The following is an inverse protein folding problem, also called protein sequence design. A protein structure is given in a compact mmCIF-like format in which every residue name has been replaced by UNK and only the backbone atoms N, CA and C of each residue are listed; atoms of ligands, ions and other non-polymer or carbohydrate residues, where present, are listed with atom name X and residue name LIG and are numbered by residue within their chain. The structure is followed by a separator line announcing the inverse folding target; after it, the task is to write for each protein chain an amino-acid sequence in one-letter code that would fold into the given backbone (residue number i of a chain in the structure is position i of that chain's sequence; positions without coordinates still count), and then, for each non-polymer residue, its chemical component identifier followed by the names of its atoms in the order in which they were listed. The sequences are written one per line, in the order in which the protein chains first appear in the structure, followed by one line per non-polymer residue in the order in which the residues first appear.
data_IF_381654778510
#
_entry.id   IF_381654778510
#
_cell.length_a   1.000
_cell.length_b   1.000
_cell.length_c   1.000
_cell.angle_alpha   90.00
_cell.angle_beta   90.00
_cell.angle_gamma   90.00
#
_symmetry.space_group_name_H-M   'P 1'
#
loop_
_entity.id
_entity.type
_entity.pdbx_description
1 polymer ?
#
# COMPACT_ATOMS: atom_id res chain seq x y z
N UNK A 1 24.32 -7.22 -17.81
CA UNK A 1 23.39 -6.84 -16.30
C UNK A 1 22.11 -7.71 -16.02
N UNK A 2 22.74 -8.45 -14.76
CA UNK A 2 21.40 -9.07 -14.21
C UNK A 2 20.50 -8.11 -13.44
N UNK A 3 19.36 -8.17 -14.79
CA UNK A 3 17.96 -7.59 -13.58
C UNK A 3 18.18 -7.90 -12.64
N UNK A 4 18.15 -6.98 -11.39
CA UNK A 4 17.96 -7.73 -9.69
C UNK A 4 16.72 -7.94 -9.42
N UNK A 5 16.08 -9.51 -9.66
CA UNK A 5 14.69 -8.96 -9.45
C UNK A 5 14.07 -8.98 -8.46
N UNK A 6 12.55 -8.17 -8.78
CA UNK A 6 11.84 -7.63 -7.72
C UNK A 6 12.02 -8.82 -6.42
N UNK A 7 11.86 -8.27 -5.18
CA UNK A 7 11.50 -8.87 -4.14
C UNK A 7 10.35 -9.90 -3.94
N UNK A 8 8.92 -9.58 -4.55
CA UNK A 8 8.37 -10.47 -4.93
C UNK A 8 8.23 -11.19 -5.84
N UNK A 9 8.82 -10.99 -7.15
CA UNK A 9 9.57 -12.26 -7.63
C UNK A 9 10.20 -13.86 -7.13
N UNK A 10 11.31 -13.02 -6.14
CA UNK A 10 12.10 -13.94 -5.95
C UNK A 10 11.27 -14.47 -4.79
N UNK A 11 10.05 -14.10 -3.91
CA UNK A 11 9.44 -14.70 -2.77
C UNK A 11 8.59 -15.80 -3.72
N UNK A 12 8.07 -15.38 -4.52
CA UNK A 12 6.96 -16.15 -5.48
C UNK A 12 7.84 -17.39 -5.77
N UNK A 13 9.33 -17.46 -6.58
CA UNK A 13 10.16 -18.69 -7.05
C UNK A 13 10.57 -19.23 -5.74
N UNK A 14 11.04 -19.23 -4.73
CA UNK A 14 11.03 -19.73 -3.74
C UNK A 14 9.80 -20.68 -3.15
N UNK A 15 9.08 -20.17 -3.40
CA UNK A 15 7.44 -20.48 -2.88
C UNK A 15 7.28 -22.06 -3.57
N UNK A 16 7.22 -21.74 -4.81
CA UNK A 16 7.06 -22.78 -6.20
C UNK A 16 8.56 -24.03 -5.70
N UNK A 17 9.73 -23.60 -5.42
CA UNK A 17 10.68 -24.35 -5.01
C UNK A 17 10.45 -24.91 -3.39
N UNK A 18 9.56 -24.51 -3.15
CA UNK A 18 9.47 -25.06 -1.42
C UNK A 18 10.41 -24.93 -0.56
N UNK A 19 11.49 -23.66 -1.09
CA UNK A 19 12.31 -22.91 -0.24
C UNK A 19 11.47 -21.89 0.21
N UNK A 20 10.71 -22.06 2.13
CA UNK A 20 9.94 -21.21 2.39
C UNK A 20 10.88 -20.32 3.83
N UNK A 21 12.29 -20.64 4.06
CA UNK A 21 13.09 -20.05 4.57
C UNK A 21 13.69 -18.88 3.87
N UNK A 22 13.66 -19.05 2.44
CA UNK A 22 14.35 -17.83 1.35
C UNK A 22 13.30 -17.46 1.12
N UNK A 23 11.89 -17.98 0.79
CA UNK A 23 10.96 -17.36 0.59
C UNK A 23 10.52 -16.04 1.44
N UNK A 24 10.59 -16.34 2.97
CA UNK A 24 10.20 -15.66 4.61
C UNK A 24 11.44 -14.66 4.03
N UNK A 25 12.59 -14.82 3.60
CA UNK A 25 13.28 -13.06 3.70
C UNK A 25 12.87 -12.53 2.90
N UNK A 26 12.30 -12.86 1.47
CA UNK A 26 12.31 -12.13 0.27
C UNK A 26 10.74 -11.60 0.31
N UNK A 27 9.56 -11.99 1.23
CA UNK A 27 9.09 -11.68 1.49
C UNK A 27 8.86 -10.39 2.81
N UNK A 28 9.80 -10.63 3.99
CA UNK A 28 10.32 -9.49 4.76
C UNK A 28 10.96 -8.54 3.94
N UNK A 29 11.62 -8.31 2.63
CA UNK A 29 11.86 -6.97 1.81
C UNK A 29 10.83 -6.85 1.02
N UNK A 30 9.94 -7.47 0.62
CA UNK A 30 9.00 -6.83 0.37
C UNK A 30 8.30 -6.34 0.39
N UNK A 31 7.90 -6.61 2.37
CA UNK A 31 6.73 -5.87 3.06
C UNK A 31 7.60 -3.96 3.25
N UNK A 32 9.28 -4.76 3.88
CA UNK A 32 9.77 -3.71 4.02
C UNK A 32 10.05 -2.35 2.91
N UNK A 33 10.10 -3.19 1.98
CA UNK A 33 9.93 -1.83 0.47
C UNK A 33 8.19 -1.35 0.31
N UNK A 34 7.57 -1.92 0.39
CA UNK A 34 6.13 -1.42 0.49
C UNK A 34 5.60 -0.50 1.39
N UNK A 35 6.35 -0.29 2.66
CA UNK A 35 6.06 0.56 3.62
C UNK A 35 6.81 1.52 3.75
N UNK A 36 8.51 1.82 3.06
CA UNK A 36 9.07 2.23 2.88
C UNK A 36 8.41 3.70 1.80
N UNK A 37 7.84 3.05 1.01
CA UNK A 37 7.28 3.66 -0.24
C UNK A 37 5.35 4.16 -0.09
N UNK A 38 5.34 3.61 0.81
CA UNK A 38 3.91 3.75 1.14
C UNK A 38 3.95 4.95 2.37
N UNK A 39 4.47 5.17 3.36
CA UNK A 39 4.51 6.17 4.50
C UNK A 39 5.57 7.06 3.84
N UNK A 40 5.13 8.29 4.47
CA UNK A 40 5.99 9.46 3.99
C UNK A 40 7.25 9.79 4.86
N UNK A 41 8.31 10.10 4.21
CA UNK A 41 9.87 10.32 5.05
C UNK A 41 9.67 10.49 6.48
N UNK A 42 8.47 11.14 6.94
CA UNK A 42 8.54 11.94 8.57
C UNK A 42 7.68 10.68 9.39
N UNK A 43 7.40 9.47 8.88
CA UNK A 43 7.07 8.63 9.52
C UNK A 43 8.29 7.04 9.42
N UNK A 44 9.04 7.38 8.37
CA UNK A 44 10.00 6.36 8.06
C UNK A 44 11.18 6.84 9.08
N UNK A 45 11.04 7.66 10.12
CA UNK A 45 12.30 8.16 10.69
C UNK A 45 11.84 8.43 12.07
N UNK A 46 12.65 8.30 13.47
CA UNK A 46 12.15 8.37 14.74
C UNK A 46 13.78 8.78 15.33
N UNK A 47 13.49 9.91 16.16
CA UNK A 47 14.48 10.05 17.51
C UNK A 47 14.95 9.19 18.21
N UNK A 48 15.90 8.75 18.26
CA UNK A 48 16.66 7.66 19.19
C UNK A 48 16.88 8.44 20.65
N UNK A 49 15.88 7.99 21.57
CA UNK A 49 15.99 8.65 22.77
C UNK A 49 17.45 8.39 23.56
N UNK A 50 18.05 7.33 23.20
CA UNK A 50 19.59 7.60 23.90
C UNK A 50 20.23 7.97 23.35
N UNK A 51 20.47 8.25 22.10
CA UNK A 51 21.81 9.17 21.42
C UNK A 51 21.47 10.69 21.12
N UNK A 52 19.99 10.75 21.38
CA UNK A 52 19.45 12.14 20.82
C UNK A 52 19.31 12.10 18.73
N UNK A 53 19.94 11.26 18.15
CA UNK A 53 20.24 11.03 16.78
C UNK A 53 18.73 10.34 16.03
N UNK A 54 18.62 11.17 14.67
CA UNK A 54 17.71 10.57 13.88
C UNK A 54 17.85 9.13 13.06
N UNK A 55 17.07 8.24 13.56
CA UNK A 55 17.50 6.51 13.27
C UNK A 55 16.22 6.41 12.50
N UNK A 56 16.61 5.26 11.36
CA UNK A 56 15.27 4.88 10.25
C UNK A 56 14.27 3.73 11.56
N UNK A 57 13.11 3.93 11.16
CA UNK A 57 12.31 2.90 12.13
C UNK A 57 12.28 1.54 11.74
N UNK A 58 12.32 0.80 12.02
CA UNK A 58 11.97 -1.14 12.26
C UNK A 58 10.70 -1.51 11.66
N UNK A 59 10.97 -2.66 10.78
CA UNK A 59 9.65 -3.31 10.33
C UNK A 59 8.71 -3.02 11.49
N UNK A 60 8.96 -3.35 12.92
CA UNK A 60 8.05 -2.91 13.46
C UNK A 60 7.29 -2.08 13.96
N UNK A 61 8.02 -0.95 14.10
CA UNK A 61 7.22 0.25 14.40
C UNK A 61 6.28 0.50 12.84
N UNK A 62 7.31 0.57 11.90
CA UNK A 62 6.47 0.85 10.66
C UNK A 62 4.45 -0.30 10.75
N UNK A 63 4.89 -1.29 10.75
CA UNK A 63 3.88 -2.01 11.22
C UNK A 63 2.17 -1.67 12.13
N UNK A 64 3.56 -1.26 12.80
CA UNK A 64 2.42 -0.70 14.29
C UNK A 64 1.60 0.67 14.02
N UNK A 65 2.67 1.56 13.62
CA UNK A 65 1.55 2.28 13.07
C UNK A 65 0.89 2.59 11.43
N UNK A 66 1.22 1.18 11.00
CA UNK A 66 0.00 1.17 9.90
C UNK A 66 -1.41 1.26 10.34
N UNK A 67 -1.85 0.34 10.97
CA UNK A 67 -2.96 0.74 11.33
C UNK A 67 -4.02 2.76 12.10
N UNK A 68 -2.75 3.12 12.58
CA UNK A 68 -3.19 4.36 12.48
C UNK A 68 -2.88 5.36 11.14
N UNK A 69 -1.97 4.73 10.03
CA UNK A 69 -1.50 5.49 9.01
C UNK A 69 -3.11 5.59 8.06
N UNK A 70 -3.35 4.06 8.45
CA UNK A 70 -4.41 3.73 7.36
C UNK A 70 -5.67 4.62 7.30
N UNK A 71 -6.51 4.78 9.05
CA UNK A 71 -7.32 5.55 9.52
C UNK A 71 -7.16 7.01 9.40
N UNK A 72 -5.76 7.27 9.39
CA UNK A 72 -5.72 8.98 9.16
C UNK A 72 -5.80 9.29 7.79
N UNK A 73 -5.02 8.35 6.83
CA UNK A 73 -5.37 8.85 5.72
C UNK A 73 -6.58 8.25 4.84
N UNK A 74 -7.53 7.51 5.39
CA UNK A 74 -8.78 6.98 5.06
C UNK A 74 -9.14 5.97 4.18
N UNK A 75 -7.82 4.75 4.42
CA UNK A 75 -7.62 3.69 3.71
C UNK A 75 -8.31 2.56 4.16
N UNK A 76 -8.94 2.30 3.25
CA UNK A 76 -9.59 0.97 3.69
C UNK A 76 -8.39 -0.74 3.75
N UNK A 77 -7.92 -0.88 4.62
CA UNK A 77 -7.18 -1.89 4.93
C UNK A 77 -7.20 -2.78 6.86
N UNK A 78 -7.87 -3.65 6.45
CA UNK A 78 -8.21 -4.43 7.42
C UNK A 78 -7.18 -5.71 8.20
N UNK A 79 -6.26 -6.13 7.61
CA UNK A 79 -5.28 -7.17 7.77
C UNK A 79 -3.60 -6.66 8.69
N UNK A 80 -3.78 -5.30 8.97
CA UNK A 80 -2.85 -4.94 9.39
C UNK A 80 -2.58 -5.65 10.66
N UNK A 81 -3.63 -6.64 11.70
CA UNK A 81 -3.33 -7.22 13.17
C UNK A 81 -2.45 -8.75 12.60
N UNK A 82 -3.23 -9.38 11.24
CA UNK A 82 -2.89 -10.76 10.78
C UNK A 82 -1.18 -10.23 10.43
N UNK A 83 -0.87 -8.87 9.86
CA UNK A 83 0.33 -8.67 9.26
C UNK A 83 1.34 -8.45 10.40
N UNK A 84 0.55 -8.27 11.12
CA UNK A 84 1.48 -8.05 12.47
C UNK A 84 1.63 -9.69 13.15
N UNK A 85 0.74 -10.86 13.51
CA UNK A 85 1.07 -11.84 13.91
C UNK A 85 2.40 -12.52 12.64
N UNK A 86 1.79 -12.40 11.82
CA UNK A 86 3.26 -12.96 10.97
C UNK A 86 4.16 -12.45 11.11
N UNK A 87 4.46 -10.99 11.33
CA UNK A 87 5.95 -10.59 11.13
C UNK A 87 6.81 -11.46 12.64
N UNK A 88 6.18 -11.54 13.42
CA UNK A 88 6.46 -12.14 14.65
C UNK A 88 6.75 -13.60 14.64
N UNK A 89 5.68 -14.48 13.80
CA UNK A 89 6.18 -15.91 13.90
C UNK A 89 6.96 -16.20 11.98
N UNK A 90 6.94 -15.93 11.62
CA UNK A 90 7.71 -16.19 9.81
C UNK A 90 8.30 -14.47 9.49
N UNK A 91 7.93 -13.36 9.63
CA UNK A 91 8.79 -12.46 8.90
C UNK A 91 10.91 -12.09 9.24
N UNK A 92 10.34 -12.41 10.78
CA UNK A 92 11.62 -12.27 12.31
C UNK A 92 12.24 -13.36 12.43
N UNK A 93 11.77 -14.38 12.53
CA UNK A 93 11.81 -15.68 12.28
C UNK A 93 12.92 -16.37 11.21
N UNK A 94 12.61 -15.74 10.03
CA UNK A 94 13.75 -16.18 8.58
C UNK A 94 14.84 -14.98 9.06
N UNK A 95 15.14 -14.09 9.83
CA UNK A 95 15.61 -13.41 9.70
C UNK A 95 16.64 -13.54 11.05
N UNK A 96 16.39 -14.35 11.53
CA UNK A 96 17.03 -14.45 12.89
C UNK A 96 17.80 -16.34 12.65
N UNK A 97 17.44 -16.76 11.50
CA UNK A 97 17.70 -18.16 11.49
C UNK A 97 17.66 -18.92 12.50
N UNK A 98 15.89 -19.01 13.16
CA UNK A 98 15.35 -19.78 13.91
C UNK A 98 15.12 -21.10 13.55
N UNK A 99 15.75 -21.99 12.95
CA UNK A 99 15.64 -23.30 12.65
C UNK A 99 14.92 -24.29 13.56
N UNK A 100 14.44 -24.06 14.71
CA UNK A 100 13.26 -24.59 15.35
C UNK A 100 12.16 -24.13 14.84
N UNK A 101 12.07 -23.18 14.90
CA UNK A 101 9.94 -23.04 14.16
C UNK A 101 9.85 -23.37 12.72
N UNK A 102 8.91 -23.86 12.27
CA UNK A 102 8.15 -24.62 10.95
C UNK A 102 7.49 -23.72 10.61
N UNK A 103 8.39 -23.35 8.83
CA UNK A 103 6.95 -22.09 8.27
C UNK A 103 6.42 -23.09 7.46
N UNK A 104 5.11 -22.72 7.55
CA UNK A 104 4.22 -23.18 6.80
C UNK A 104 3.91 -22.44 5.44
N UNK A 105 3.57 -23.52 4.12
CA UNK A 105 2.80 -22.95 2.80
C UNK A 105 2.01 -22.16 2.80
N UNK A 106 1.02 -22.48 3.87
CA UNK A 106 -0.39 -21.36 4.05
C UNK A 106 0.01 -19.96 4.79
N UNK A 107 0.56 -20.05 5.45
CA UNK A 107 1.27 -19.24 6.45
C UNK A 107 2.23 -18.15 5.72
N UNK A 108 2.89 -18.53 4.59
CA UNK A 108 3.55 -17.83 3.26
C UNK A 108 2.47 -17.14 2.50
N UNK A 109 1.30 -18.27 2.06
CA UNK A 109 0.65 -17.59 1.03
C UNK A 109 -0.64 -16.32 1.50
N UNK A 110 -0.86 -16.75 2.94
CA UNK A 110 -1.32 -15.61 3.77
C UNK A 110 -0.72 -14.50 3.43
N UNK A 111 0.80 -14.38 3.75
CA UNK A 111 1.37 -12.96 3.84
C UNK A 111 1.23 -12.68 2.68
N UNK A 112 1.39 -13.26 1.41
CA UNK A 112 1.95 -12.65 -0.17
C UNK A 112 0.15 -12.54 -0.41
N UNK A 113 -0.96 -13.06 0.10
CA UNK A 113 -2.30 -12.06 0.01
C UNK A 113 -2.32 -10.84 0.43
N UNK A 114 -1.59 -10.36 1.75
CA UNK A 114 -2.06 -9.11 2.55
C UNK A 114 -1.05 -8.66 1.88
N UNK A 115 0.77 -8.72 1.55
CA UNK A 115 1.73 -7.96 1.04
C UNK A 115 0.83 -7.40 -0.77
N UNK A 116 0.05 -7.97 -1.48
CA UNK A 116 0.10 -7.81 -2.48
C UNK A 116 -1.37 -6.80 -2.22
N UNK A 117 -1.81 -6.52 -1.45
CA UNK A 117 -3.52 -5.68 -1.56
C UNK A 117 -2.13 -4.72 -0.70
N UNK A 118 -1.42 -4.59 -0.01
CA UNK A 118 -0.86 -3.37 -0.01
C UNK A 118 -0.15 -2.83 -0.83
N UNK A 119 0.68 -3.59 -1.40
CA UNK A 119 1.28 -2.89 -2.87
C UNK A 119 0.18 -2.37 -3.94
N UNK A 120 -0.62 -3.14 -3.96
CA UNK A 120 -1.78 -2.46 -4.73
C UNK A 120 -1.93 -1.25 -4.31
N UNK A 121 -2.37 -0.47 -3.30
CA UNK A 121 -2.56 0.42 -2.31
C UNK A 121 -1.12 1.70 -2.51
N UNK A 122 0.01 0.96 -2.24
CA UNK A 122 1.21 1.94 -2.79
C UNK A 122 1.35 2.37 -4.16
N UNK A 123 0.65 1.39 -4.84
CA UNK A 123 0.99 1.68 -6.66
C UNK A 123 0.25 2.73 -7.17
N UNK A 124 -1.23 2.48 -6.27
CA UNK A 124 -2.33 3.54 -6.90
C UNK A 124 -2.18 4.92 -6.51
N UNK A 125 -1.55 5.04 -4.97
CA UNK A 125 -1.24 6.48 -4.16
C UNK A 125 0.12 7.15 -5.45
N UNK A 126 0.78 6.50 -6.02
CA UNK A 126 1.47 6.70 -6.70
C UNK A 126 0.88 7.13 -8.51
N UNK A 127 0.21 6.67 -8.44
CA UNK A 127 -0.59 6.59 -9.77
C UNK A 127 -1.47 8.05 -9.27
N UNK A 128 -2.15 8.55 -8.59
CA UNK A 128 -2.51 9.61 -7.89
C UNK A 128 -1.56 10.82 -7.55
N UNK A 129 -0.91 10.60 -7.19
CA UNK A 129 0.38 11.63 -7.37
C UNK A 129 1.08 11.86 -8.33
N UNK A 130 0.95 11.66 -9.55
CA UNK A 130 1.13 11.73 -10.66
C UNK A 130 0.51 12.55 -11.71
N UNK A 131 -1.00 12.25 -11.41
CA UNK A 131 -2.36 12.70 -11.75
C UNK A 131 -2.80 13.73 -10.76
N UNK A 132 -2.67 14.73 -10.66
CA UNK A 132 -3.61 15.39 -9.43
C UNK A 132 -4.05 16.47 -10.11
N UNK A 133 -4.26 16.71 -10.87
CA UNK A 133 -5.70 17.24 -12.14
C UNK A 133 -6.18 16.56 -13.06
N UNK A 134 -7.41 15.91 -12.65
CA UNK A 134 -7.94 15.33 -13.81
C UNK A 134 -9.45 16.16 -14.25
N UNK A 135 -9.52 15.59 -15.52
CA UNK A 135 -11.00 16.39 -16.08
C UNK A 135 -11.63 14.96 -16.18
N UNK A 136 -13.20 14.66 -15.62
CA UNK A 136 -14.02 13.91 -15.58
C UNK A 136 -15.23 13.95 -16.45
N UNK A 137 -15.05 13.75 -17.75
CA UNK A 137 -16.61 13.60 -18.36
C UNK A 137 -17.45 12.87 -17.72
N UNK A 138 -19.02 13.93 -17.84
CA UNK A 138 -20.31 13.06 -17.51
C UNK A 138 -21.37 13.40 -18.01
N UNK A 139 -22.23 12.42 -18.49
CA UNK A 139 -23.12 12.99 -19.30
C UNK A 139 -24.70 13.31 -18.29
N UNK A 140 -25.20 14.23 -18.44
CA UNK A 140 -26.16 14.77 -17.42
C UNK A 140 -27.31 13.70 -17.78
N UNK A 141 -28.48 13.74 -17.14
CA UNK A 141 -29.66 12.98 -17.46
C UNK A 141 -31.04 13.91 -18.81
N UNK A 142 -29.98 14.87 -18.93
CA UNK A 142 -30.68 15.66 -20.25
C UNK A 142 -29.81 15.65 -21.36
N UNK A 143 -28.81 15.02 -21.19
CA UNK A 143 -28.04 14.54 -22.04
C UNK A 143 -27.01 15.52 -22.95
N UNK A 144 -26.87 16.61 -21.69
CA UNK A 144 -25.50 17.64 -21.47
C UNK A 144 -24.32 16.91 -21.24
N UNK A 145 -23.06 17.12 -22.14
CA UNK A 145 -21.81 17.16 -21.59
C UNK A 145 -21.15 18.03 -20.87
N UNK A 146 -21.02 17.34 -19.18
CA UNK A 146 -20.13 18.30 -18.12
C UNK A 146 -18.77 17.75 -17.63
N UNK A 147 -18.09 18.24 -17.58
CA UNK A 147 -16.82 18.02 -17.43
C UNK A 147 -16.40 18.42 -16.11
N UNK A 148 -16.24 17.50 -14.88
CA UNK A 148 -15.59 18.80 -14.05
C UNK A 148 -14.56 17.89 -13.38
N UNK A 149 -13.95 19.50 -13.30
CA UNK A 149 -12.34 19.56 -12.95
C UNK A 149 -12.21 19.81 -11.94
N UNK A 150 -11.61 18.55 -11.40
CA UNK A 150 -10.76 18.47 -9.64
C UNK A 150 -9.15 18.35 -9.81
N UNK A 151 -8.85 18.50 -8.57
CA UNK A 151 -7.14 18.96 -7.83
C UNK A 151 -7.82 17.98 -6.53
N UNK A 152 -7.15 16.68 -7.08
CA UNK A 152 -6.71 15.41 -5.66
C UNK A 152 -5.56 16.44 -4.99
N UNK A 153 -6.37 16.56 -3.95
CA UNK A 153 -5.31 17.46 -3.06
C UNK A 153 -4.81 16.41 -2.01
N UNK A 154 -5.27 15.31 -1.98
CA UNK A 154 -5.27 14.48 -0.73
C UNK A 154 -4.39 13.86 -1.03
N UNK A 155 -3.51 12.48 -0.79
CA UNK A 155 -2.59 11.28 -0.93
C UNK A 155 -3.72 10.24 -0.34
N UNK A 156 -5.13 10.45 -0.26
CA UNK A 156 -5.59 9.74 0.46
C UNK A 156 -6.38 8.65 -0.62
N UNK A 157 -6.23 7.64 -0.50
CA UNK A 157 -6.84 6.35 -1.06
C UNK A 157 -7.74 5.67 -0.34
N UNK A 158 -9.08 5.34 -0.87
CA UNK A 158 -10.12 4.54 0.33
C UNK A 158 -10.16 3.65 -1.33
N UNK A 159 -10.42 2.51 -0.48
CA UNK A 159 -10.79 1.48 -1.61
C UNK A 159 -12.22 0.91 -1.23
N UNK A 160 -12.93 0.71 -1.83
CA UNK A 160 -14.51 0.19 -1.90
C UNK A 160 -14.21 -1.42 -2.40
N UNK A 161 -14.79 -2.31 -2.33
CA UNK A 161 -15.22 -3.45 -2.26
C UNK A 161 -16.49 -3.78 -2.48
N UNK A 162 -17.24 -4.24 -3.46
CA UNK A 162 -18.47 -4.29 -4.05
C UNK A 162 -18.12 -5.47 -4.03
N UNK A 163 -19.69 -6.15 -3.55
CA UNK A 163 -20.37 -7.23 -2.99
C UNK A 163 -19.65 -8.31 -3.34
N UNK A 164 -18.07 -8.52 -2.80
CA UNK A 164 -17.49 -10.09 -2.96
C UNK A 164 -17.32 -10.45 -4.26
N UNK A 165 -17.35 -9.40 -5.41
CA UNK A 165 -17.19 -9.40 -6.51
C UNK A 165 -15.64 -8.54 -6.88
N UNK A 166 -14.57 -9.31 -7.04
CA UNK A 166 -13.02 -8.71 -7.13
C UNK A 166 -12.85 -7.42 -8.06
N UNK A 167 -14.10 -6.65 -7.95
CA UNK A 167 -13.81 -4.88 -8.32
C UNK A 167 -13.93 -4.10 -7.28
N UNK A 168 -12.14 -4.14 -7.71
CA UNK A 168 -11.71 -2.75 -6.80
C UNK A 168 -12.01 -1.47 -6.66
N UNK A 169 -12.50 -0.12 -6.33
CA UNK A 169 -12.77 0.48 -6.58
C UNK A 169 -12.32 1.84 -5.59
N UNK A 170 -11.24 2.58 -6.25
CA UNK A 170 -10.57 3.59 -5.17
C UNK A 170 -11.30 4.97 -5.48
N UNK A 171 -11.16 5.65 -4.19
CA UNK A 171 -11.48 7.23 -4.22
C UNK A 171 -10.49 7.69 -3.41
N UNK A 172 -10.23 8.73 -3.66
CA UNK A 172 -9.67 10.21 -2.55
C UNK A 172 -10.71 11.38 -2.49
N UNK A 173 -10.52 12.11 -1.21
CA UNK A 173 -10.62 13.51 -1.48
C UNK A 173 -10.13 14.45 -2.82
N UNK A 174 -11.43 14.81 -2.80
CA UNK A 174 -10.58 16.18 -3.89
C UNK A 174 -11.55 17.60 -4.18
N UNK A 175 -10.73 18.44 -4.52
CA UNK A 175 -11.78 19.77 -4.73
C UNK A 175 -11.93 19.51 -6.03
N UNK A 176 -13.29 20.20 -5.89
CA UNK A 176 -13.94 20.59 -7.65
C UNK A 176 -13.27 22.05 -8.13
N UNK A 177 -12.05 22.27 -8.94
CA UNK A 177 -11.88 23.73 -8.99
C UNK A 177 -12.63 24.38 -10.34
N UNK A 178 -13.30 23.95 -11.18
CA UNK A 178 -14.15 24.17 -12.28
C UNK A 178 -14.95 23.35 -12.74
N UNK A 179 -15.71 23.48 -13.42
CA UNK A 179 -16.95 22.67 -14.01
C UNK A 179 -17.16 23.55 -15.20
N UNK A 180 -17.12 22.53 -16.19
CA UNK A 180 -17.80 22.87 -17.58
C UNK A 180 -18.63 22.23 -18.14
N UNK A 181 -19.92 23.20 -18.18
CA UNK A 181 -21.32 22.83 -18.92
C UNK A 181 -21.12 22.98 -20.46
N UNK A 182 -21.53 22.10 -21.10
CA UNK A 182 -21.37 22.12 -22.43
C UNK A 182 -20.47 23.06 -23.05
N UNK A 183 -19.45 22.91 -22.87
CA UNK A 183 -17.94 23.95 -23.31
C UNK A 183 -18.13 25.19 -22.43
N UNK A 184 -19.01 25.42 -21.52
CA UNK A 184 -18.58 26.71 -21.12
C UNK A 184 -18.70 26.42 -19.67
N UNK A 185 -17.60 27.65 -19.24
CA UNK A 185 -16.94 27.31 -17.53
C UNK A 185 -18.20 28.04 -16.43
N UNK A 186 -18.52 27.32 -15.99
CA UNK A 186 -19.32 27.96 -14.54
C UNK A 186 -18.00 28.28 -13.74
N UNK A 187 -18.88 29.26 -12.60
CA UNK A 187 -18.33 29.72 -11.46
C UNK A 187 -18.87 28.58 -10.25
N UNK A 188 -17.75 28.09 -9.11
CA UNK A 188 -18.10 27.43 -8.09
C UNK A 188 -18.51 28.19 -7.09
#
# INVERSE_FOLDING_TARGET
FIEEKDAELKAREYYIMHDYPACGQQLRKWCEDILSNLYPDTLLRKRDPRTGKTVDTSLNDRIVCLSDYCKKEFIDFDDFKDLKIYKDNVLNTVSHYDVSSPIYGNEILSIMKILSKLDLIRLNKKQIDVNRKLGIELTADDGRAVTICIDIRSDKINILEYNGDKNISYYTKCTVYKIIDNGTPMDI
#
